data_IF_262163008030
#
_entry.id   IF_262163008030
#
_cell.length_a   1.000
_cell.length_b   1.000
_cell.length_c   1.000
_cell.angle_alpha   90.00
_cell.angle_beta   90.00
_cell.angle_gamma   90.00
#
_symmetry.space_group_name_H-M   'P 1'
#
loop_
_entity.id
_entity.type
_entity.pdbx_description
1 polymer ?
#
# COMPACT_ATOMS: atom_id res chain seq x y z
N UNK A 1 -6.89 -3.05 8.31
CA UNK A 1 -5.45 -3.75 7.97
C UNK A 1 -4.32 -3.74 9.28
N UNK A 2 -3.88 -2.81 10.15
CA UNK A 2 -3.29 -3.76 11.18
C UNK A 2 -3.95 -4.14 11.87
N UNK A 3 -5.40 -4.28 12.89
CA UNK A 3 -6.31 -4.86 13.58
C UNK A 3 -6.26 -5.70 13.10
N UNK A 4 -7.35 -5.72 12.25
CA UNK A 4 -7.85 -7.07 10.98
C UNK A 4 -6.61 -7.68 10.48
N UNK A 5 -6.03 -7.66 9.61
CA UNK A 5 -5.01 -8.40 9.15
C UNK A 5 -3.36 -8.57 10.00
N UNK A 6 -2.82 -8.03 10.27
CA UNK A 6 -1.69 -8.27 10.70
C UNK A 6 -1.14 -8.60 12.05
N UNK A 7 -2.36 -8.11 13.06
CA UNK A 7 -2.25 -8.59 14.26
C UNK A 7 -2.81 -10.00 14.32
N UNK A 8 -4.16 -10.22 13.59
CA UNK A 8 -4.42 -11.53 13.72
C UNK A 8 -3.54 -12.93 13.00
N UNK A 9 -2.35 -12.23 12.17
CA UNK A 9 -1.53 -13.12 11.84
C UNK A 9 0.04 -12.47 12.05
N UNK A 10 0.41 -13.06 13.27
CA UNK A 10 1.82 -12.75 13.47
C UNK A 10 2.99 -13.39 12.77
N UNK A 11 2.58 -14.37 12.38
CA UNK A 11 3.30 -15.52 11.87
C UNK A 11 3.77 -15.32 10.37
N UNK A 12 2.55 -14.66 9.39
CA UNK A 12 3.14 -13.82 8.60
C UNK A 12 4.10 -13.54 7.74
N UNK A 13 4.67 -13.64 6.59
CA UNK A 13 5.66 -13.01 6.12
C UNK A 13 5.51 -11.77 5.42
N UNK A 14 4.26 -11.64 5.91
CA UNK A 14 3.82 -10.54 5.00
C UNK A 14 4.65 -8.84 5.35
N UNK A 15 4.97 -8.17 4.15
CA UNK A 15 5.66 -6.68 4.13
C UNK A 15 4.71 -5.89 3.93
N UNK A 16 4.77 -4.95 4.91
CA UNK A 16 3.84 -3.46 4.52
C UNK A 16 4.37 -2.20 4.41
N UNK A 17 4.36 -1.27 3.04
CA UNK A 17 5.20 -0.28 3.04
C UNK A 17 3.65 0.48 2.94
N UNK A 18 4.54 1.75 3.34
CA UNK A 18 3.20 2.93 3.51
C UNK A 18 3.85 4.17 3.57
N UNK A 19 3.21 4.96 1.73
CA UNK A 19 4.30 5.70 1.67
C UNK A 19 3.08 7.41 2.45
N UNK A 20 3.64 7.79 2.31
CA UNK A 20 2.94 9.05 2.94
C UNK A 20 3.27 10.06 2.36
N UNK A 21 2.63 11.60 1.86
CA UNK A 21 2.89 12.73 1.26
C UNK A 21 1.61 13.51 1.35
N UNK A 22 1.97 15.16 1.72
CA UNK A 22 1.30 15.73 1.31
C UNK A 22 -0.13 16.00 0.27
N UNK A 23 -1.22 15.40 0.57
CA UNK A 23 -2.13 15.16 -0.60
C UNK A 23 -3.41 16.33 0.16
N UNK A 24 -3.81 16.72 0.91
CA UNK A 24 -4.22 17.53 1.53
C UNK A 24 -3.79 18.94 2.05
N UNK A 25 -4.14 19.93 1.82
CA UNK A 25 -3.88 21.51 3.03
C UNK A 25 -3.13 21.43 4.05
N UNK A 26 -3.75 20.21 4.69
CA UNK A 26 -3.62 20.06 6.14
C UNK A 26 -2.20 18.67 6.55
N UNK A 27 -1.78 18.11 5.01
CA UNK A 27 -1.17 17.19 5.44
C UNK A 27 0.07 17.69 6.01
N UNK A 28 0.70 17.09 6.52
CA UNK A 28 2.03 17.61 6.51
C UNK A 28 3.24 16.16 7.18
N UNK A 29 4.79 16.49 7.37
CA UNK A 29 5.70 15.79 7.65
C UNK A 29 5.62 15.78 9.30
N UNK A 30 5.09 16.99 9.28
CA UNK A 30 5.38 17.19 10.90
C UNK A 30 3.93 16.80 11.86
N UNK A 31 2.82 16.06 10.86
CA UNK A 31 2.16 15.22 11.52
C UNK A 31 2.56 13.50 11.04
N UNK A 32 3.54 13.31 10.58
CA UNK A 32 3.75 11.97 10.13
C UNK A 32 4.23 11.27 11.80
N UNK A 33 4.98 11.99 12.61
CA UNK A 33 4.84 11.75 14.17
C UNK A 33 3.53 11.01 14.73
N UNK A 34 2.33 11.60 14.16
CA UNK A 34 0.96 10.92 14.21
C UNK A 34 0.06 9.92 14.01
N UNK A 35 0.87 9.74 12.78
CA UNK A 35 -0.16 9.05 12.09
C UNK A 35 1.22 7.49 12.28
N UNK A 36 2.53 7.42 12.30
CA UNK A 36 3.17 6.21 12.41
C UNK A 36 2.76 5.60 13.77
N UNK A 37 1.26 6.27 14.86
CA UNK A 37 1.25 5.78 15.49
C UNK A 37 -0.24 5.29 15.30
N UNK A 38 -0.95 5.25 13.70
CA UNK A 38 -1.62 4.32 13.74
C UNK A 38 -1.49 2.78 12.92
N UNK A 39 -0.21 2.63 12.64
CA UNK A 39 0.51 1.64 12.05
C UNK A 39 1.53 1.42 12.73
N UNK A 40 1.44 0.40 13.62
CA UNK A 40 2.74 0.09 14.81
C UNK A 40 3.54 -1.26 14.74
N UNK A 41 2.64 -2.29 13.81
CA UNK A 41 3.39 -3.73 13.97
C UNK A 41 5.13 -3.67 12.81
N UNK A 42 5.64 -4.32 13.51
CA UNK A 42 7.19 -4.36 12.87
C UNK A 42 6.92 -4.55 11.55
N UNK A 43 6.22 -5.43 10.91
CA UNK A 43 6.07 -5.50 9.39
C UNK A 43 5.94 -4.30 8.58
N UNK A 44 5.70 -3.65 9.09
CA UNK A 44 5.51 -2.02 8.79
C UNK A 44 6.42 -0.96 8.23
N UNK A 45 6.84 -0.45 7.31
CA UNK A 45 7.87 0.15 7.33
C UNK A 45 7.22 1.53 6.39
N UNK A 46 7.21 2.59 6.79
CA UNK A 46 7.07 3.51 6.76
C UNK A 46 7.97 4.73 5.80
N UNK A 47 7.21 5.15 4.66
CA UNK A 47 8.15 6.40 4.29
C UNK A 47 7.57 7.72 3.80
N UNK A 48 8.10 8.91 3.97
CA UNK A 48 7.71 10.15 3.50
C UNK A 48 8.11 10.44 2.05
N UNK A 49 7.22 10.85 1.11
CA UNK A 49 7.61 10.57 -0.45
C UNK A 49 6.52 12.50 -0.59
N UNK A 50 7.51 13.65 -0.01
CA UNK A 50 7.23 14.76 -0.42
C UNK A 50 6.81 14.88 -1.81
N UNK A 51 7.82 14.51 -2.50
CA UNK A 51 7.32 14.88 -3.88
C UNK A 51 6.16 13.84 -4.68
N UNK A 52 6.20 13.38 -4.14
CA UNK A 52 4.55 12.66 -4.37
C UNK A 52 5.05 11.55 -5.89
N UNK A 53 6.40 11.11 -5.37
CA UNK A 53 7.20 9.90 -6.49
C UNK A 53 6.40 9.09 -6.89
N UNK A 54 5.81 8.18 -5.88
CA UNK A 54 5.45 6.93 -5.72
C UNK A 54 3.89 6.90 -6.10
N UNK A 55 3.37 8.22 -5.89
CA UNK A 55 1.65 8.28 -6.38
C UNK A 55 1.67 8.85 -7.37
N UNK A 56 2.62 9.56 -8.29
CA UNK A 56 2.94 10.39 -9.30
C UNK A 56 3.34 9.03 -10.47
N UNK A 57 4.16 7.83 -10.18
CA UNK A 57 4.66 7.19 -10.67
C UNK A 57 3.64 5.92 -11.15
N UNK A 58 2.72 5.31 -10.06
CA UNK A 58 1.12 4.41 -9.77
C UNK A 58 0.53 4.64 -11.40
N UNK A 59 0.20 6.24 -10.84
CA UNK A 59 -0.77 6.97 -12.10
C UNK A 59 -0.33 6.69 -13.57
N UNK A 60 0.78 6.99 -13.78
CA UNK A 60 1.94 6.74 -14.96
C UNK A 60 1.14 5.25 -15.52
N UNK A 61 1.91 4.22 -14.52
CA UNK A 61 1.60 2.90 -14.89
C UNK A 61 0.43 2.44 -15.20
N UNK A 62 -0.93 3.17 -14.36
CA UNK A 62 -2.08 2.79 -14.37
C UNK A 62 -3.06 3.60 -15.76
N UNK A 63 -2.27 4.80 -15.83
CA UNK A 63 -3.76 5.56 -16.91
C UNK A 63 -2.39 6.31 -17.78
N UNK A 64 -1.76 5.24 -18.88
CA UNK A 64 -0.77 5.90 -19.67
C UNK A 64 -1.09 6.74 -20.56
N UNK A 65 -2.64 6.70 -20.81
CA UNK A 65 -3.07 7.76 -22.25
C UNK A 65 -3.85 8.68 -21.85
N UNK A 66 -3.94 9.16 -20.61
CA UNK A 66 -4.29 10.38 -20.10
C UNK A 66 -3.34 11.39 -20.12
N UNK A 67 -3.62 12.82 -20.66
CA UNK A 67 -2.50 13.90 -20.77
C UNK A 67 -2.01 14.85 -19.53
N UNK A 68 -2.48 14.17 -18.18
CA UNK A 68 -2.62 14.66 -17.22
C UNK A 68 -2.38 13.82 -16.12
N UNK A 69 -1.23 13.32 -15.75
CA UNK A 69 -1.00 12.23 -14.54
C UNK A 69 -1.62 13.04 -13.19
N UNK A 70 -2.62 12.06 -12.80
CA UNK A 70 -3.01 12.49 -11.44
C UNK A 70 -2.03 12.39 -10.32
N UNK A 71 -1.84 12.15 -9.06
CA UNK A 71 -1.81 11.11 -8.19
C UNK A 71 -2.66 10.59 -7.63
N UNK A 72 -1.70 9.33 -7.60
CA UNK A 72 -2.54 8.00 -6.52
C UNK A 72 -2.19 8.21 -5.21
N UNK A 73 -3.74 8.68 -4.58
CA UNK A 73 -3.27 8.67 -3.02
C UNK A 73 -4.63 7.50 -2.45
N UNK A 74 -4.72 7.70 -1.43
CA UNK A 74 -5.53 6.39 -0.57
C UNK A 74 -5.73 5.21 -1.49
N UNK A 75 -4.58 4.57 -1.93
CA UNK A 75 -4.94 3.44 -2.50
C UNK A 75 -3.89 2.48 -1.59
N UNK A 76 -3.89 0.64 -2.11
CA UNK A 76 -3.25 -0.05 -2.07
C UNK A 76 -3.42 -1.04 -3.31
N UNK A 77 -2.02 -1.33 -3.06
CA UNK A 77 -1.49 -3.06 -4.11
C UNK A 77 -1.05 -3.97 -3.76
N UNK A 78 -1.78 -4.87 -4.07
CA UNK A 78 -1.25 -6.38 -3.40
C UNK A 78 -0.39 -6.96 -4.28
N UNK A 79 0.67 -7.22 -3.98
CA UNK A 79 1.70 -7.90 -4.99
C UNK A 79 1.79 -9.83 -4.32
N UNK A 80 1.90 -10.64 -5.01
CA UNK A 80 2.18 -12.12 -4.74
C UNK A 80 3.67 -11.99 -3.80
N UNK A 81 3.67 -13.10 -3.31
CA UNK A 81 5.77 -13.31 -3.03
C UNK A 81 6.36 -13.63 -4.02
N UNK A 82 6.24 -14.01 -5.49
CA UNK A 82 6.99 -13.88 -6.54
C UNK A 82 7.58 -12.43 -7.19
N UNK A 83 6.57 -11.53 -6.35
CA UNK A 83 6.61 -10.21 -7.46
C UNK A 83 8.25 -9.63 -7.57
N UNK A 84 8.12 -8.72 -8.69
CA UNK A 84 9.73 -8.61 -8.98
C UNK A 84 9.43 -6.87 -9.39
N UNK A 85 10.56 -6.37 -8.68
CA UNK A 85 10.26 -4.62 -8.69
C UNK A 85 11.25 -3.81 -10.01
N UNK A 86 11.31 -4.40 -11.09
CA UNK A 86 12.04 -4.10 -11.71
C UNK A 86 11.86 -2.35 -12.76
N UNK A 87 10.60 -3.27 -13.35
CA UNK A 87 9.83 -1.63 -14.06
C UNK A 87 8.73 -1.61 -13.48
N UNK A 88 8.12 -2.46 -13.67
CA UNK A 88 6.57 -2.58 -13.22
C UNK A 88 6.39 -3.99 -12.19
N UNK A 89 5.89 -3.82 -10.96
CA UNK A 89 5.83 -4.55 -9.91
C UNK A 89 4.40 -6.00 -10.51
N UNK A 90 4.92 -7.10 -10.81
CA UNK A 90 3.75 -8.43 -11.22
C UNK A 90 4.79 -9.13 -10.50
N UNK A 91 3.49 -10.48 -10.09
CA UNK A 91 2.59 -10.26 -10.79
C UNK A 91 1.46 -9.35 -9.41
N UNK A 92 0.76 -8.72 -9.85
CA UNK A 92 -0.62 -7.61 -9.13
C UNK A 92 -1.01 -8.91 -8.71
N UNK A 93 -1.79 -9.06 -7.59
CA UNK A 93 -3.22 -9.76 -7.19
C UNK A 93 -3.93 -8.69 -7.37
N UNK A 94 -4.27 -8.35 -6.89
CA UNK A 94 -5.07 -6.91 -6.30
C UNK A 94 -4.65 -5.32 -6.43
N UNK A 95 -5.51 -3.99 -6.63
CA UNK A 95 -5.20 -3.01 -5.76
C UNK A 95 -6.87 -2.22 -5.91
N UNK A 96 -7.03 -1.07 -5.34
CA UNK A 96 -8.53 -0.11 -4.79
C UNK A 96 -7.52 0.84 -4.53
N UNK A 97 -9.14 1.69 -4.55
CA UNK A 97 -8.79 2.99 -3.69
C UNK A 97 -10.54 3.32 -3.33
N UNK A 98 -10.75 3.97 -2.55
CA UNK A 98 -10.12 4.25 -1.30
C UNK A 98 -9.66 3.09 -0.42
N UNK A 99 -8.89 2.93 0.08
CA UNK A 99 -8.48 2.12 1.27
C UNK A 99 -9.60 1.38 2.03
N UNK A 100 -10.32 2.63 2.52
CA UNK A 100 -11.30 2.25 3.50
C UNK A 100 -12.36 1.35 2.54
N UNK A 101 -13.03 2.05 1.42
CA UNK A 101 -13.80 1.52 0.88
C UNK A 101 -13.69 -0.18 0.43
N UNK A 102 -12.54 -0.31 -0.32
CA UNK A 102 -11.72 -1.73 -0.42
C UNK A 102 -11.13 -2.31 0.17
N UNK A 103 -11.44 -2.01 1.67
CA UNK A 103 -10.77 -2.97 2.48
C UNK A 103 -10.87 -4.37 3.03
N UNK A 104 -12.00 -4.37 2.33
CA UNK A 104 -12.61 -6.11 2.35
C UNK A 104 -12.15 -6.47 1.58
N UNK A 105 -12.38 -6.25 0.16
CA UNK A 105 -11.36 -7.09 -1.02
C UNK A 105 -9.87 -7.17 -0.79
N UNK A 106 -9.07 -6.32 -0.05
CA UNK A 106 -8.02 -6.40 0.21
C UNK A 106 -7.87 -7.99 1.41
N UNK A 107 -9.20 -7.89 2.31
CA UNK A 107 -8.83 -8.29 3.60
C UNK A 107 -8.85 -10.08 2.41
N UNK A 108 -9.74 -10.06 1.26
CA UNK A 108 -10.27 -11.39 1.09
C UNK A 108 -9.30 -11.84 -0.01
N UNK A 109 -8.66 -11.09 -0.31
CA UNK A 109 -7.40 -11.45 -1.62
C UNK A 109 -5.56 -11.65 -0.93
N UNK A 110 -6.03 -11.21 0.63
CA UNK A 110 -4.64 -11.27 1.37
C UNK A 110 -5.32 -12.63 1.68
N UNK A 111 -5.81 -13.51 2.14
CA UNK A 111 -6.08 -14.44 2.74
C UNK A 111 -5.76 -15.60 2.56
N UNK A 112 -5.56 -16.15 1.37
CA UNK A 112 -4.70 -16.93 0.26
C UNK A 112 -3.17 -16.84 0.63
N UNK A 113 -2.62 -15.62 0.84
CA UNK A 113 -1.09 -15.57 0.84
C UNK A 113 -0.71 -15.36 2.51
N UNK A 114 -1.51 -15.52 3.46
CA UNK A 114 -1.43 -15.49 4.77
C UNK A 114 -1.32 -16.81 5.40
N UNK A 115 -1.69 -18.37 4.69
CA UNK A 115 -1.10 -19.42 5.58
C UNK A 115 -0.13 -19.60 4.89
N UNK A 116 1.01 -20.24 5.63
CA UNK A 116 2.21 -20.80 5.56
C UNK A 116 2.59 -21.80 4.44
N UNK A 117 1.13 -22.23 3.90
CA UNK A 117 1.52 -23.28 2.57
C UNK A 117 1.52 -22.16 1.27
N UNK A 118 2.59 -22.17 1.38
CA UNK A 118 3.14 -21.74 -0.50
C UNK A 118 2.41 -23.38 -0.98
N UNK A 119 2.39 -23.47 -2.20
CA UNK A 119 2.67 -25.21 -3.11
C UNK A 119 3.29 -25.03 -2.79
#
# INVERSE_FOLDING_TARGET
>A
MQKEILEKNPSSKLRVYVIWFSMLPTDGRSRWGWTGGVLTDSRVVHFWDEKKTVGSWFAKQENPQYETPGIVWDAFYLYGPDAQWDVKPEPLITSGATVRDEAEKLREKLGPLLTDKLP
#
